data_IF_777642131355
#
_entry.id   IF_777642131355
#
_cell.length_a   1.000
_cell.length_b   1.000
_cell.length_c   1.000
_cell.angle_alpha   90.00
_cell.angle_beta   90.00
_cell.angle_gamma   90.00
#
_symmetry.space_group_name_H-M   'P 1'
#
loop_
_entity.id
_entity.type
_entity.pdbx_description
1 polymer ?
#
# COMPACT_ATOMS: atom_id res chain seq x y z
N UNK A 1 13.15 -31.71 -10.54
CA UNK A 1 12.95 -30.97 -11.31
C UNK A 1 11.45 -30.20 -11.29
N UNK A 2 10.19 -30.33 -11.42
CA UNK A 2 9.45 -29.66 -11.26
C UNK A 2 9.44 -29.16 -9.71
N UNK A 3 9.02 -29.88 -8.63
CA UNK A 3 9.13 -29.28 -7.25
C UNK A 3 10.44 -28.74 -7.27
N UNK A 4 11.39 -29.11 -7.58
CA UNK A 4 12.83 -28.23 -7.59
C UNK A 4 12.41 -26.58 -8.11
N UNK A 5 12.05 -26.59 -9.31
CA UNK A 5 12.25 -25.23 -9.69
C UNK A 5 11.13 -24.48 -9.10
N UNK A 6 10.03 -25.08 -8.17
CA UNK A 6 9.03 -24.70 -7.19
C UNK A 6 9.77 -24.10 -6.35
N UNK A 7 10.78 -25.19 -5.56
CA UNK A 7 11.31 -25.02 -4.35
C UNK A 7 12.45 -23.42 -4.31
N UNK A 8 13.18 -23.40 -5.64
CA UNK A 8 13.88 -21.94 -6.39
C UNK A 8 13.15 -21.27 -6.13
N UNK A 9 11.93 -21.01 -6.61
CA UNK A 9 11.55 -20.06 -7.02
C UNK A 9 10.67 -19.69 -5.59
N UNK A 10 10.05 -20.10 -5.05
CA UNK A 10 9.74 -19.83 -3.83
C UNK A 10 10.71 -19.17 -2.71
N UNK A 11 12.03 -19.97 -2.40
CA UNK A 11 13.01 -19.49 -1.62
C UNK A 11 13.55 -18.16 -2.90
N UNK A 12 13.98 -17.51 -3.71
CA UNK A 12 14.17 -16.78 -4.07
C UNK A 12 12.88 -15.47 -3.98
N UNK A 13 11.58 -15.72 -3.85
CA UNK A 13 10.65 -14.65 -3.32
C UNK A 13 10.61 -14.37 -2.06
N UNK A 14 10.70 -15.29 -1.06
CA UNK A 14 10.98 -15.52 0.37
C UNK A 14 11.94 -14.71 0.68
N UNK A 15 13.26 -15.12 0.50
CA UNK A 15 14.66 -14.47 0.94
C UNK A 15 14.88 -13.27 0.34
N UNK A 16 14.74 -12.79 -1.21
CA UNK A 16 14.90 -11.79 -1.94
C UNK A 16 13.71 -10.71 -2.12
N UNK A 17 13.13 -11.37 -3.00
CA UNK A 17 12.09 -9.97 -3.20
C UNK A 17 10.66 -9.61 -2.20
N UNK A 18 10.52 -10.15 -1.55
CA UNK A 18 9.22 -9.80 -0.37
C UNK A 18 10.51 -8.83 0.89
N UNK A 19 11.05 -9.10 0.91
CA UNK A 19 11.82 -8.73 2.12
C UNK A 19 12.34 -7.10 1.62
N UNK A 20 12.90 -7.20 0.38
CA UNK A 20 13.68 -5.71 -0.19
C UNK A 20 12.38 -5.07 -0.67
N UNK A 21 11.10 -5.26 -1.16
CA UNK A 21 10.24 -4.36 -1.31
C UNK A 21 9.96 -3.11 -0.19
N UNK A 22 9.85 -2.08 -0.81
CA UNK A 22 9.51 -0.85 -0.22
C UNK A 22 8.07 -0.59 0.48
N UNK A 23 7.18 -1.26 -0.07
CA UNK A 23 5.58 -1.02 0.21
C UNK A 23 5.20 -2.62 0.90
N UNK A 24 4.17 -2.12 2.02
CA UNK A 24 4.16 -3.76 3.03
C UNK A 24 2.77 -4.14 1.86
N UNK A 25 1.92 -2.92 1.36
CA UNK A 25 0.81 -3.91 0.24
C UNK A 25 1.50 -4.74 -0.57
N UNK A 26 2.39 -4.19 -1.21
CA UNK A 26 2.82 -5.50 -2.76
C UNK A 26 3.66 -6.26 -1.99
N UNK A 27 4.34 -5.87 -0.87
CA UNK A 27 4.80 -7.47 0.23
C UNK A 27 3.83 -8.25 0.51
N UNK A 28 2.65 -7.85 1.03
CA UNK A 28 1.73 -8.77 1.54
C UNK A 28 0.99 -8.90 -0.34
N UNK A 29 0.86 -8.81 -0.60
CA UNK A 29 0.41 -9.31 -2.17
C UNK A 29 1.14 -9.89 -2.77
N UNK A 30 2.23 -10.02 -2.86
CA UNK A 30 3.53 -11.19 -3.42
C UNK A 30 3.40 -12.02 -2.43
N UNK A 31 3.27 -12.00 -0.84
CA UNK A 31 3.38 -13.37 -0.47
C UNK A 31 2.15 -13.88 -0.61
N UNK A 32 1.06 -13.62 -1.22
CA UNK A 32 0.01 -14.67 -1.96
C UNK A 32 0.43 -15.55 -3.12
N UNK A 33 1.32 -15.46 -3.54
CA UNK A 33 2.11 -16.14 -4.89
C UNK A 33 2.50 -17.25 -4.81
N UNK A 34 2.69 -17.71 -3.96
CA UNK A 34 2.69 -19.42 -3.39
C UNK A 34 1.80 -20.12 -4.08
N UNK A 35 0.37 -19.64 -3.33
CA UNK A 35 -0.53 -20.32 -3.94
C UNK A 35 -1.43 -19.89 -5.53
N UNK A 36 -0.44 -18.72 -6.03
CA UNK A 36 -0.84 -18.43 -7.48
C UNK A 36 -0.45 -20.04 -8.06
N UNK A 37 0.87 -19.44 -7.95
CA UNK A 37 1.91 -20.10 -8.72
C UNK A 37 1.69 -21.51 -9.02
N UNK A 38 1.60 -22.49 -7.46
CA UNK A 38 0.86 -23.75 -8.11
C UNK A 38 -0.63 -23.56 -8.51
N UNK A 39 -1.33 -23.13 -8.50
CA UNK A 39 -2.61 -22.78 -8.88
C UNK A 39 -2.51 -22.80 -10.28
N UNK A 40 -1.70 -22.05 -10.76
CA UNK A 40 -1.41 -21.57 -12.39
C UNK A 40 -0.84 -22.69 -12.69
N UNK A 41 0.49 -22.91 -12.28
CA UNK A 41 0.83 -24.68 -12.72
C UNK A 41 0.02 -25.75 -12.93
N UNK A 42 -0.67 -25.96 -11.92
CA UNK A 42 -1.75 -26.84 -12.28
C UNK A 42 -2.87 -26.76 -13.10
N UNK A 43 -3.39 -26.21 -13.06
CA UNK A 43 -4.59 -25.45 -14.57
C UNK A 43 -3.51 -25.43 -16.05
N UNK A 44 -2.46 -25.15 -16.12
CA UNK A 44 -1.71 -24.88 -17.12
C UNK A 44 -1.48 -26.83 -17.57
N UNK A 45 -0.97 -27.54 -16.83
CA UNK A 45 -0.86 -28.61 -16.53
C UNK A 45 -2.71 -29.51 -17.23
N UNK A 46 -3.28 -29.38 -16.57
CA UNK A 46 -4.80 -30.47 -17.17
C UNK A 46 -4.99 -29.36 -18.14
N UNK A 47 -4.93 -27.88 -18.52
CA UNK A 47 -4.64 -27.80 -20.49
C UNK A 47 -4.21 -28.12 -20.92
N UNK A 48 -3.27 -28.52 -20.79
CA UNK A 48 -2.35 -29.30 -21.68
C UNK A 48 -2.94 -30.90 -22.53
N UNK A 49 -4.08 -31.13 -21.40
CA UNK A 49 -4.17 -32.69 -21.26
C UNK A 49 -3.19 -33.59 -20.76
N UNK A 50 -2.29 -32.74 -19.89
CA UNK A 50 -1.44 -33.89 -19.47
C UNK A 50 -1.92 -34.83 -17.77
N UNK A 51 -1.72 -36.05 -17.37
CA UNK A 51 -2.10 -36.71 -16.60
C UNK A 51 -0.69 -36.94 -15.94
N UNK A 52 -0.81 -36.94 -14.29
CA UNK A 52 -0.09 -37.39 -13.23
C UNK A 52 0.39 -36.39 -12.40
N UNK A 53 1.82 -36.34 -11.90
CA UNK A 53 2.20 -34.69 -11.65
C UNK A 53 2.67 -33.85 -12.51
N UNK A 54 3.01 -32.64 -11.58
CA UNK A 54 2.42 -31.76 -12.69
C UNK A 54 3.86 -31.75 -13.35
N UNK A 55 4.42 -31.30 -14.56
CA UNK A 55 5.64 -31.35 -15.34
C UNK A 55 5.90 -29.92 -15.26
N UNK A 56 7.21 -30.19 -15.89
CA UNK A 56 8.61 -28.62 -15.58
C UNK A 56 8.34 -27.90 -16.16
N UNK A 57 7.59 -27.84 -17.25
CA UNK A 57 6.93 -26.69 -18.26
C UNK A 57 5.77 -25.93 -17.73
N UNK A 58 5.02 -26.67 -17.27
CA UNK A 58 3.73 -25.77 -16.52
C UNK A 58 4.33 -25.07 -15.32
N UNK A 59 5.31 -25.63 -14.99
CA UNK A 59 6.21 -24.56 -13.37
C UNK A 59 6.60 -23.95 -14.13
N UNK A 60 7.34 -23.45 -15.15
CA UNK A 60 8.27 -22.74 -15.96
C UNK A 60 7.37 -21.41 -16.43
N UNK A 61 6.24 -22.10 -16.82
CA UNK A 61 5.04 -21.04 -17.79
C UNK A 61 4.29 -20.53 -16.31
N UNK A 62 4.45 -21.18 -15.39
CA UNK A 62 3.74 -20.42 -13.82
C UNK A 62 4.48 -19.50 -13.58
N UNK A 63 5.52 -19.64 -13.31
CA UNK A 63 6.60 -18.55 -13.05
C UNK A 63 6.50 -17.38 -13.86
N UNK A 64 7.10 -17.73 -15.34
CA UNK A 64 6.68 -16.35 -16.29
C UNK A 64 5.52 -16.07 -15.99
N UNK A 65 4.04 -16.58 -15.54
CA UNK A 65 2.98 -15.70 -15.42
C UNK A 65 2.64 -14.78 -14.30
N UNK A 66 3.39 -15.72 -13.34
CA UNK A 66 3.54 -15.12 -11.82
C UNK A 66 4.36 -13.80 -12.20
N UNK A 67 5.75 -13.44 -12.46
CA UNK A 67 6.44 -12.07 -13.51
C UNK A 67 5.49 -11.20 -13.93
N UNK A 68 4.56 -11.64 -14.87
CA UNK A 68 3.99 -11.10 -15.56
C UNK A 68 2.85 -10.42 -14.41
N UNK A 69 2.44 -10.69 -13.93
CA UNK A 69 0.95 -10.12 -12.72
C UNK A 69 1.33 -9.78 -11.60
N UNK A 70 2.70 -9.59 -11.56
CA UNK A 70 3.76 -8.67 -10.58
C UNK A 70 3.87 -7.69 -11.22
N UNK A 71 4.44 -7.65 -12.62
CA UNK A 71 4.62 -6.51 -13.32
C UNK A 71 3.42 -5.50 -13.34
N UNK A 72 2.06 -6.40 -13.51
CA UNK A 72 0.84 -5.41 -13.16
C UNK A 72 0.46 -5.02 -11.97
N UNK A 73 0.52 -6.07 -10.93
CA UNK A 73 0.40 -5.23 -9.49
C UNK A 73 1.51 -3.94 -9.13
N UNK A 74 2.79 -4.31 -9.46
CA UNK A 74 3.16 -2.84 -9.49
C UNK A 74 2.57 -1.67 -9.83
N UNK A 75 2.20 -1.71 -11.06
CA UNK A 75 1.45 0.22 -11.61
C UNK A 75 0.48 -0.24 -11.35
N UNK A 76 -0.56 -1.19 -10.86
CA UNK A 76 -1.88 -0.59 -9.90
C UNK A 76 -1.08 0.09 -8.72
N UNK A 77 0.12 -0.62 -7.34
CA UNK A 77 0.27 0.01 -6.24
C UNK A 77 0.79 1.09 -6.69
N UNK A 78 1.64 1.60 -7.48
CA UNK A 78 2.00 2.62 -8.07
C UNK A 78 1.38 3.98 -8.23
N UNK A 79 0.32 3.64 -8.74
CA UNK A 79 -0.97 4.48 -9.22
C UNK A 79 -1.53 4.62 -7.77
N UNK A 80 -1.84 3.92 -7.13
CA UNK A 80 -2.40 4.10 -5.81
C UNK A 80 -1.35 5.02 -5.04
N UNK A 81 -0.29 5.09 -4.46
CA UNK A 81 0.74 5.96 -3.99
C UNK A 81 0.72 7.31 -4.59
N UNK A 82 1.11 7.54 -5.89
CA UNK A 82 0.70 8.53 -6.57
C UNK A 82 -0.36 9.26 -6.04
N UNK A 83 -1.63 8.92 -6.02
CA UNK A 83 -2.81 9.58 -5.81
C UNK A 83 -2.72 9.72 -4.15
N UNK A 84 -1.94 8.82 -3.18
CA UNK A 84 -2.31 9.65 -2.04
C UNK A 84 -1.01 10.67 -1.60
N UNK A 85 -0.10 10.72 -2.44
CA UNK A 85 1.04 11.84 -2.34
C UNK A 85 0.54 12.99 -2.79
N UNK A 86 -0.47 12.93 -3.91
CA UNK A 86 -0.98 14.21 -4.62
C UNK A 86 -2.15 14.61 -3.77
N UNK A 87 -2.82 13.68 -2.63
CA UNK A 87 -4.12 14.20 -1.78
C UNK A 87 -3.36 14.69 -1.04
N UNK A 88 -1.52 13.88 0.15
CA UNK A 88 -1.08 14.72 0.86
C UNK A 88 -0.51 16.31 0.59
N UNK A 89 -0.07 16.47 -0.62
CA UNK A 89 0.41 17.55 -1.59
C UNK A 89 -0.70 18.85 -1.24
N UNK A 90 -2.13 18.17 -1.76
CA UNK A 90 -3.19 18.86 -1.42
C UNK A 90 -3.76 19.38 -0.51
N UNK A 91 -3.53 18.64 1.00
CA UNK A 91 -4.26 19.03 2.37
C UNK A 91 -2.48 19.95 2.81
N UNK A 92 -1.47 19.86 2.57
CA UNK A 92 0.07 20.53 2.77
C UNK A 92 -0.88 22.45 2.62
N UNK A 93 -0.86 22.32 0.81
CA UNK A 93 -1.31 23.38 0.50
C UNK A 93 -2.63 24.31 1.34
N UNK A 94 -3.92 23.69 1.74
CA UNK A 94 -5.23 23.68 2.56
C UNK A 94 -4.22 24.10 3.60
N UNK A 95 -3.16 23.46 4.48
CA UNK A 95 -2.74 23.82 5.79
C UNK A 95 -2.11 25.43 5.45
N UNK A 96 -1.06 25.32 4.45
CA UNK A 96 0.12 26.56 4.35
C UNK A 96 -1.16 27.78 4.17
N UNK A 97 -2.15 27.64 3.52
CA UNK A 97 -3.05 28.85 3.32
C UNK A 97 -3.69 29.22 4.29
N UNK A 98 -3.67 28.74 5.73
CA UNK A 98 -4.40 28.62 6.94
C UNK A 98 -5.98 28.24 6.54
N UNK A 99 -6.38 27.38 5.85
CA UNK A 99 -7.92 26.86 5.61
C UNK A 99 -7.86 25.98 6.93
N UNK A 100 -7.01 25.25 7.59
CA UNK A 100 -7.24 24.89 8.73
C UNK A 100 -6.67 25.25 10.35
N UNK A 101 -7.32 25.21 10.88
CA UNK A 101 -6.68 25.72 12.20
C UNK A 101 -5.75 24.47 12.70
N UNK A 102 -4.32 25.19 13.76
CA UNK A 102 -4.37 23.71 14.37
C UNK A 102 -5.22 23.34 15.62
N UNK A 103 -4.83 21.49 15.97
CA UNK A 103 -5.30 20.90 16.58
C UNK A 103 -6.53 20.78 15.71
N UNK A 104 -6.58 19.83 14.66
CA UNK A 104 -7.27 19.51 13.97
C UNK A 104 -7.96 17.76 13.85
N UNK A 105 -8.47 17.42 13.20
CA UNK A 105 -9.27 16.05 13.44
C UNK A 105 -9.50 15.36 11.96
N UNK A 106 -9.36 14.34 11.70
CA UNK A 106 -9.62 14.02 10.27
C UNK A 106 -11.13 14.21 10.12
N UNK A 107 -12.28 14.74 11.21
CA UNK A 107 -13.47 14.75 10.57
C UNK A 107 -13.74 16.34 10.17
N UNK A 108 -12.92 17.29 10.65
CA UNK A 108 -12.94 18.29 10.82
C UNK A 108 -12.51 18.88 9.12
N UNK A 109 -11.11 18.35 8.51
CA UNK A 109 -10.80 17.89 7.50
C UNK A 109 -12.26 17.57 6.34
N UNK A 110 -12.66 16.38 6.14
CA UNK A 110 -13.94 15.96 5.60
C UNK A 110 -14.60 16.48 5.66
N UNK A 111 -15.11 17.39 6.68
CA UNK A 111 -16.18 18.29 6.57
C UNK A 111 -16.01 19.50 5.63
N UNK A 112 -14.53 19.75 4.91
CA UNK A 112 -14.78 20.98 3.96
C UNK A 112 -14.91 19.98 2.72
N UNK A 113 -15.02 18.94 2.74
CA UNK A 113 -15.79 18.27 1.19
C UNK A 113 -14.36 18.69 0.31
N UNK A 114 -13.21 18.82 0.35
CA UNK A 114 -12.35 19.70 -0.42
C UNK A 114 -12.09 17.77 -1.34
N UNK A 115 -11.79 18.22 -2.55
CA UNK A 115 -11.60 17.33 -3.83
C UNK A 115 -10.16 16.26 -3.56
N UNK A 116 -10.89 15.10 -3.04
CA UNK A 116 -9.69 13.88 -2.92
C UNK A 116 -9.77 13.90 -1.21
N UNK A 117 -10.68 14.63 -0.56
CA UNK A 117 -10.48 14.49 0.94
C UNK A 117 -12.11 14.64 1.52
N UNK A 118 -12.60 13.47 0.93
CA UNK A 118 -14.34 14.01 0.92
C UNK A 118 -14.26 12.63 2.24
N UNK A 119 -13.93 11.21 2.27
CA UNK A 119 -13.81 10.52 3.57
C UNK A 119 -12.49 10.51 3.89
N UNK A 120 -13.50 9.60 5.26
CA UNK A 120 -11.71 9.31 6.30
C UNK A 120 -10.77 8.96 6.10
N UNK A 121 -10.79 7.35 4.90
CA UNK A 121 -9.83 6.80 4.36
C UNK A 121 -9.10 7.84 3.76
N UNK A 122 -9.24 8.31 3.03
CA UNK A 122 -8.75 9.59 1.91
C UNK A 122 -7.90 10.27 3.17
N UNK A 123 -8.74 11.13 3.99
CA UNK A 123 -7.80 11.95 4.81
C UNK A 123 -6.58 11.12 5.88
N UNK A 124 -7.08 10.18 6.38
CA UNK A 124 -6.16 9.26 7.14
C UNK A 124 -4.61 9.08 6.01
N UNK A 125 -5.46 8.49 5.05
CA UNK A 125 -4.30 8.18 3.67
C UNK A 125 -3.22 9.36 3.65
N UNK A 126 -3.67 10.77 3.65
CA UNK A 126 -2.99 11.85 3.31
C UNK A 126 -2.41 12.89 4.74
N UNK A 127 -3.13 12.51 5.69
CA UNK A 127 -2.22 12.50 6.92
C UNK A 127 -1.31 11.61 7.44
N UNK A 128 -1.59 10.41 7.33
CA UNK A 128 -0.24 9.53 7.22
C UNK A 128 0.91 9.55 6.84
N UNK A 129 1.07 10.06 5.33
CA UNK A 129 2.20 10.77 4.56
C UNK A 129 2.84 12.16 4.96
N UNK A 130 1.66 12.73 5.47
CA UNK A 130 2.09 14.52 6.28
C UNK A 130 2.43 14.23 7.66
N UNK A 131 2.35 12.82 8.35
CA UNK A 131 2.99 12.72 9.55
C UNK A 131 4.79 12.05 9.40
N UNK A 132 4.67 11.49 8.33
CA UNK A 132 5.84 10.61 8.09
C UNK A 132 7.21 11.39 7.23
N UNK A 133 6.45 12.60 7.02
CA UNK A 133 7.26 13.88 6.62
C UNK A 133 7.19 15.17 6.96
N UNK A 134 6.87 14.70 8.38
CA UNK A 134 7.09 15.83 10.09
C UNK A 134 6.27 16.91 9.63
N UNK A 135 5.74 16.83 9.18
CA UNK A 135 4.55 18.05 8.33
C UNK A 135 3.47 18.52 9.90
N UNK A 136 3.19 17.02 10.38
CA UNK A 136 2.20 16.94 11.68
C UNK A 136 2.81 15.71 12.68
N UNK A 137 2.24 16.29 13.69
CA UNK A 137 2.03 15.52 14.75
C UNK A 137 0.82 14.79 15.19
N UNK A 138 0.93 13.46 15.67
CA UNK A 138 -0.46 13.15 15.43
C UNK A 138 -0.35 12.78 17.27
N UNK A 139 -1.42 13.11 18.00
CA UNK A 139 -1.76 13.21 19.03
C UNK A 139 -2.97 12.59 19.63
N UNK A 140 -3.03 11.04 20.57
CA UNK A 140 -4.18 10.30 20.63
C UNK A 140 -4.77 11.10 21.96
N UNK A 141 -6.09 11.48 22.18
CA UNK A 141 -7.05 11.75 23.01
C UNK A 141 -7.09 10.09 24.05
N UNK A 142 -5.87 10.27 25.24
CA UNK A 142 -6.32 9.14 25.91
C UNK A 142 -7.27 9.23 26.85
N UNK A 143 -8.05 10.72 27.41
CA UNK A 143 -8.85 10.90 28.88
C UNK A 143 -10.28 10.86 28.12
N UNK A 144 -10.72 10.31 27.40
CA UNK A 144 -12.20 10.19 27.45
C UNK A 144 -12.85 9.08 28.06
N UNK A 145 -13.13 9.15 29.44
CA UNK A 145 -13.88 8.09 29.77
C UNK A 145 -15.67 6.76 29.01
N UNK A 146 -15.16 7.84 28.08
CA UNK A 146 -16.53 7.26 27.59
C UNK A 146 -16.28 7.47 25.73
N UNK A 147 -16.29 6.93 24.86
CA UNK A 147 -16.31 7.09 23.15
C UNK A 147 -14.89 6.65 22.93
N UNK A 148 -15.51 6.76 21.29
CA UNK A 148 -14.12 6.46 20.41
C UNK A 148 -12.95 7.23 20.56
N UNK A 149 -11.59 6.87 20.68
CA UNK A 149 -10.38 7.72 20.76
C UNK A 149 -10.42 8.86 19.65
N UNK A 150 -10.07 9.59 20.08
CA UNK A 150 -10.14 10.84 18.70
C UNK A 150 -8.53 11.38 18.76
N UNK A 151 -7.95 11.17 17.39
CA UNK A 151 -6.71 11.46 16.80
C UNK A 151 -6.75 13.09 16.64
N UNK A 152 -5.75 13.73 17.36
CA UNK A 152 -5.45 15.33 16.89
C UNK A 152 -4.33 14.88 16.58
N UNK A 153 -4.19 16.67 15.18
CA UNK A 153 -3.06 16.52 14.36
C UNK A 153 -2.88 17.96 14.76
N UNK A 154 -1.39 18.17 14.97
CA UNK A 154 -0.95 19.31 15.13
C UNK A 154 -0.38 19.63 14.33
N UNK A 155 0.07 21.05 14.12
CA UNK A 155 1.29 21.75 12.50
C UNK A 155 2.33 21.50 12.92
N UNK A 156 3.41 21.43 12.31
CA UNK A 156 4.98 21.82 12.77
C UNK A 156 4.88 23.47 12.47
N UNK A 157 5.25 24.20 13.00
CA UNK A 157 5.51 25.13 12.85
C UNK A 157 6.65 25.24 12.16
N UNK A 158 7.18 24.69 11.70
CA UNK A 158 8.60 24.94 10.91
C UNK A 158 7.99 25.25 9.63
N UNK A 159 7.36 24.02 9.32
CA UNK A 159 7.04 24.09 7.86
C UNK A 159 5.96 25.29 7.11
N UNK A 160 5.26 25.80 8.10
CA UNK A 160 4.70 27.25 7.66
C UNK A 160 5.34 28.31 7.65
N UNK A 161 7.02 28.40 8.14
CA UNK A 161 7.78 29.28 7.58
C UNK A 161 8.55 28.75 6.57
N UNK A 162 8.82 28.07 5.93
CA UNK A 162 9.39 27.45 4.73
C UNK A 162 8.51 27.60 3.74
N UNK A 163 7.76 28.02 3.90
CA UNK A 163 6.29 28.32 2.35
C UNK A 163 6.21 29.45 2.41
N UNK A 164 6.55 30.45 3.42
CA UNK A 164 6.48 32.32 3.24
C UNK A 164 7.52 32.59 2.22
#
# INVERSE_FOLDING_TARGET
MAQEHFIEWTSELHTNVIPNEPTSFMAQHLAKFDKLFCSLALVLHLAEGSTGPINLESTQRSASWCKYLEGHARRVYELLEVAKISTAKTLASRIVKGKLKDEFTVRDVVRKQWSGLTTNTQVEAALAVLEEAHWLLALDEIEKLVGRPTTRYFINPKTLKAAS
#
